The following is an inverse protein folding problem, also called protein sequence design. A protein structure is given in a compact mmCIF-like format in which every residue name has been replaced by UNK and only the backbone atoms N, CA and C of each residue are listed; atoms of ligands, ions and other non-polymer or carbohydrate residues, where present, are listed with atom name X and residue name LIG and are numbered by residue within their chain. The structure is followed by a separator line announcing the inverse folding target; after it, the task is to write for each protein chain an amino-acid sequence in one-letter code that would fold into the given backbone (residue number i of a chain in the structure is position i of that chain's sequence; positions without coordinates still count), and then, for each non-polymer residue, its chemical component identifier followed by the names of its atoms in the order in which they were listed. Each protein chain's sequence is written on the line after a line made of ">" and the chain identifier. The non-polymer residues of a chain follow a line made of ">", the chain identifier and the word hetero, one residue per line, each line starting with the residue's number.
data_IF_736932093635
#
_entry.id   IF_736932093635
#
_cell.length_a   1.000
_cell.length_b   1.000
_cell.length_c   1.000
_cell.angle_alpha   90.00
_cell.angle_beta   90.00
_cell.angle_gamma   90.00
#
_symmetry.space_group_name_H-M   'P 1'
#
loop_
_entity.id
_entity.type
_entity.pdbx_description
1 polymer ?
#
# COMPACT_ATOMS: atom_id res chain seq x y z
N UNK A 1 -2.95 4.59 13.95
CA UNK A 1 -3.90 4.46 12.56
C UNK A 1 -3.07 2.70 12.07
N UNK A 2 -3.91 2.35 12.26
CA UNK A 2 -3.48 1.01 11.46
C UNK A 2 -3.83 0.75 10.24
N UNK A 3 -3.15 0.51 9.22
CA UNK A 3 -3.30 0.47 8.02
C UNK A 3 -3.38 -0.82 7.07
N UNK A 4 -4.38 -1.40 6.40
CA UNK A 4 -4.56 -2.52 5.63
C UNK A 4 -4.36 -2.27 3.95
N UNK A 5 -3.46 -3.44 3.31
CA UNK A 5 -2.94 -3.45 2.03
C UNK A 5 -2.92 -4.76 1.61
N UNK A 6 -3.63 -4.25 0.37
CA UNK A 6 -3.80 -5.55 -0.56
C UNK A 6 -2.31 -5.60 -1.87
N UNK A 7 -2.55 -7.30 -2.12
CA UNK A 7 -1.39 -7.21 -3.28
C UNK A 7 0.43 -6.76 -2.91
N UNK A 8 0.61 -6.71 -1.30
CA UNK A 8 1.97 -6.30 -1.02
C UNK A 8 2.77 -6.85 -1.31
N UNK A 9 4.05 -6.04 -1.62
CA UNK A 9 5.26 -7.05 -1.54
C UNK A 9 6.23 -6.29 -0.95
N UNK A 10 6.67 -7.03 -0.26
CA UNK A 10 8.23 -6.86 0.83
C UNK A 10 9.14 -6.66 -0.11
N UNK A 11 9.74 -5.28 0.53
CA UNK A 11 11.01 -5.13 0.10
C UNK A 11 12.34 -4.90 1.05
N UNK A 12 13.76 -6.21 1.15
CA UNK A 12 14.78 -5.99 1.49
C UNK A 12 15.83 -5.87 0.77
N UNK A 13 16.28 -4.57 0.70
CA UNK A 13 17.28 -4.06 -0.34
C UNK A 13 16.56 -4.43 -1.56
N UNK A 14 17.36 -5.25 -2.80
CA UNK A 14 16.99 -5.60 -4.11
C UNK A 14 15.49 -6.94 -3.66
N UNK A 15 15.39 -7.78 -2.38
CA UNK A 15 15.17 -9.19 -2.46
C UNK A 15 13.40 -8.33 -2.61
N UNK A 16 12.84 -9.02 -3.11
CA UNK A 16 11.30 -8.80 -3.35
C UNK A 16 10.68 -10.00 -2.99
N UNK A 17 9.21 -10.35 -2.32
CA UNK A 17 8.74 -11.25 -1.70
C UNK A 17 6.90 -10.60 -1.42
N UNK A 18 6.39 -11.67 -2.07
CA UNK A 18 5.11 -11.19 -2.42
C UNK A 18 4.43 -11.47 -1.26
N UNK A 19 3.75 -10.96 0.06
CA UNK A 19 2.96 -11.17 1.00
C UNK A 19 1.73 -11.47 0.70
N UNK A 20 0.83 -10.88 0.07
CA UNK A 20 -0.64 -10.62 0.01
C UNK A 20 -1.07 -9.51 0.58
N UNK A 21 -2.13 -9.71 1.60
CA UNK A 21 -2.59 -8.80 2.48
C UNK A 21 -2.17 -8.70 3.69
N UNK A 22 -1.96 -8.08 3.87
CA UNK A 22 -0.98 -7.46 5.20
C UNK A 22 -1.63 -6.28 6.18
N UNK A 23 -1.83 -6.30 7.47
CA UNK A 23 -2.21 -5.57 8.45
C UNK A 23 -0.72 -4.95 9.20
N UNK A 24 -0.52 -3.74 9.08
CA UNK A 24 0.97 -3.14 9.75
C UNK A 24 -0.43 -1.70 10.28
N UNK A 25 0.65 -2.30 11.82
CA UNK A 25 0.19 -1.48 12.97
C UNK A 25 0.25 -0.05 12.73
N UNK A 26 0.10 1.07 13.22
CA UNK A 26 0.08 2.19 12.89
C UNK A 26 1.43 2.90 13.48
N UNK A 27 1.15 2.28 14.75
CA UNK A 27 2.86 2.90 15.88
C UNK A 27 4.19 2.44 15.48
N UNK A 28 4.04 1.27 14.18
CA UNK A 28 5.20 1.29 13.52
C UNK A 28 5.60 1.92 12.24
N UNK A 29 4.85 2.30 11.79
CA UNK A 29 4.93 3.30 10.26
C UNK A 29 5.70 4.66 10.89
N UNK A 30 6.75 4.51 9.94
CA UNK A 30 7.80 5.86 10.07
C UNK A 30 7.62 6.86 9.02
N UNK A 31 7.26 6.60 7.45
CA UNK A 31 6.84 6.91 6.15
C UNK A 31 6.04 6.56 5.57
N UNK A 32 5.17 6.95 4.86
CA UNK A 32 4.52 6.38 3.66
C UNK A 32 4.84 7.68 2.29
N UNK A 33 5.10 7.17 1.39
CA UNK A 33 5.34 7.49 -0.41
C UNK A 33 4.00 6.98 -1.09
N UNK A 34 3.37 7.56 -2.04
CA UNK A 34 2.76 7.60 -2.73
C UNK A 34 3.55 7.76 -3.71
N UNK A 35 3.69 6.47 -5.01
CA UNK A 35 3.89 6.98 -5.81
C UNK A 35 3.49 7.60 -7.03
N UNK A 36 2.11 7.73 -6.70
CA UNK A 36 1.12 7.92 -7.70
C UNK A 36 0.15 8.58 -7.15
N UNK A 37 -0.73 9.57 -7.31
CA UNK A 37 -1.87 9.93 -6.54
C UNK A 37 -3.13 9.24 -7.16
N UNK A 38 -3.82 8.49 -5.88
CA UNK A 38 -5.05 7.41 -6.61
C UNK A 38 -6.11 8.16 -7.71
N UNK A 39 -5.62 7.93 -8.74
CA UNK A 39 -6.87 8.25 -10.14
C UNK A 39 -8.57 7.86 -9.54
N UNK A 40 -9.14 8.55 -8.75
CA UNK A 40 -10.09 8.11 -8.84
C UNK A 40 -11.17 8.77 -9.99
N UNK A 41 -11.15 7.05 -10.67
CA UNK A 41 -11.93 6.75 -11.74
C UNK A 41 -13.25 7.58 -11.28
N UNK A 42 -13.69 8.92 -12.13
CA UNK A 42 -14.61 9.41 -12.08
C UNK A 42 -15.58 8.30 -13.01
N UNK A 43 -16.31 7.88 -12.40
CA UNK A 43 -17.75 6.92 -12.82
C UNK A 43 -18.70 8.16 -13.90
N UNK A 44 -18.40 7.94 -15.22
CA UNK A 44 -18.83 9.08 -15.95
C UNK A 44 -20.73 8.10 -15.65
N UNK A 45 -21.44 8.88 -14.73
CA UNK A 45 -22.88 8.57 -14.95
C UNK A 45 -23.07 9.04 -16.24
N UNK A 46 -23.50 7.68 -17.06
CA UNK A 46 -24.48 7.68 -17.98
C UNK A 46 -26.00 8.07 -17.35
#
# INVERSE_FOLDING_TARGET
>A
MNLVLENTLKMNGNDKNDIGIVVIRGNSVVMIEAQNPCQREKKLKS
#
